data_IF_797945030361
#
_entry.id   IF_797945030361
#
_cell.length_a   1.000
_cell.length_b   1.000
_cell.length_c   1.000
_cell.angle_alpha   90.00
_cell.angle_beta   90.00
_cell.angle_gamma   90.00
#
_symmetry.space_group_name_H-M   'P 1'
#
loop_
_entity.id
_entity.type
_entity.pdbx_description
1 polymer ?
#
# COMPACT_ATOMS: atom_id res chain seq x y z
N UNK A 1 -6.82 -27.87 -24.04
CA UNK A 1 -5.69 -27.07 -23.31
C UNK A 1 -5.16 -27.85 -22.64
N UNK A 2 -3.69 -28.58 -22.03
CA UNK A 2 -3.34 -28.74 -20.99
C UNK A 2 -3.08 -27.66 -20.17
N UNK A 3 -3.37 -27.81 -19.00
CA UNK A 3 -3.22 -26.49 -18.05
C UNK A 3 -1.79 -25.57 -17.78
N UNK A 4 -1.01 -26.95 -18.35
CA UNK A 4 0.74 -26.63 -18.19
C UNK A 4 1.23 -25.47 -19.13
N UNK A 5 0.16 -25.73 -20.49
CA UNK A 5 0.54 -25.18 -21.49
C UNK A 5 -0.29 -23.54 -21.28
N UNK A 6 -1.58 -23.39 -20.89
CA UNK A 6 -1.94 -21.83 -20.66
C UNK A 6 -0.96 -21.17 -19.75
N UNK A 7 -0.63 -21.99 -18.69
CA UNK A 7 0.70 -21.24 -17.47
C UNK A 7 1.72 -20.61 -17.95
N UNK A 8 2.72 -21.49 -19.52
CA UNK A 8 3.69 -21.19 -19.99
C UNK A 8 3.13 -19.78 -20.75
N UNK A 9 2.40 -19.51 -21.48
CA UNK A 9 1.90 -19.17 -22.22
C UNK A 9 1.30 -17.82 -21.94
N UNK A 10 0.65 -18.05 -20.31
CA UNK A 10 0.51 -16.17 -19.41
C UNK A 10 1.50 -16.08 -19.14
N UNK A 11 2.96 -16.82 -18.67
CA UNK A 11 3.92 -16.35 -18.19
C UNK A 11 4.79 -15.29 -19.09
N UNK A 12 5.04 -15.86 -20.02
CA UNK A 12 5.80 -15.41 -21.70
C UNK A 12 4.55 -14.37 -21.60
N UNK A 13 3.60 -14.23 -21.67
CA UNK A 13 2.56 -12.91 -22.16
C UNK A 13 2.94 -11.62 -21.21
N UNK A 14 2.98 -12.45 -20.03
CA UNK A 14 3.59 -11.05 -19.25
C UNK A 14 5.03 -10.15 -19.12
N UNK A 15 5.84 -11.34 -19.12
CA UNK A 15 7.19 -10.96 -19.66
C UNK A 15 7.73 -9.86 -20.81
N UNK A 16 6.54 -10.64 -21.99
CA UNK A 16 6.99 -9.61 -23.30
C UNK A 16 5.78 -8.85 -23.32
N UNK A 17 5.03 -8.36 -22.37
CA UNK A 17 3.97 -7.13 -22.08
C UNK A 17 4.70 -6.05 -21.11
N UNK A 18 5.66 -6.29 -20.33
CA UNK A 18 6.22 -5.35 -19.39
C UNK A 18 7.63 -4.76 -20.23
N UNK A 19 8.05 -6.04 -20.92
CA UNK A 19 9.05 -5.34 -22.06
C UNK A 19 9.02 -4.22 -23.05
N UNK A 20 7.62 -3.99 -23.33
CA UNK A 20 6.96 -3.31 -24.26
C UNK A 20 6.78 -2.06 -23.26
N UNK A 21 7.16 -2.05 -21.86
CA UNK A 21 6.28 -0.66 -21.15
C UNK A 21 5.41 -0.36 -20.62
N UNK A 22 4.75 -1.45 -20.64
CA UNK A 22 3.58 -1.89 -20.34
C UNK A 22 3.30 -1.64 -18.73
N UNK A 23 2.45 -0.95 -17.71
CA UNK A 23 2.74 -1.04 -16.55
C UNK A 23 2.32 -2.70 -16.13
N UNK A 24 2.96 -3.33 -15.36
CA UNK A 24 2.59 -4.65 -14.88
C UNK A 24 1.41 -5.07 -14.02
N UNK A 25 0.53 -3.97 -13.41
CA UNK A 25 -0.94 -4.16 -12.97
C UNK A 25 -1.67 -4.40 -14.43
N UNK A 26 -1.26 -3.86 -15.60
CA UNK A 26 -2.22 -4.02 -16.81
C UNK A 26 -1.88 -4.99 -17.30
N UNK A 27 -0.78 -5.86 -17.38
CA UNK A 27 -0.43 -6.92 -17.95
C UNK A 27 -0.62 -8.15 -17.23
N UNK A 28 -0.60 -8.15 -15.93
CA UNK A 28 -0.89 -9.31 -15.19
C UNK A 28 -2.92 -9.42 -14.83
N UNK A 29 -3.32 -8.17 -15.05
CA UNK A 29 -4.44 -8.32 -15.27
C UNK A 29 -5.28 -8.83 -16.45
N UNK A 30 -4.56 -8.27 -17.09
CA UNK A 30 -5.23 -8.56 -18.68
C UNK A 30 -4.75 -10.46 -18.79
N UNK A 31 -3.81 -10.61 -18.51
CA UNK A 31 -3.00 -12.20 -19.17
C UNK A 31 -3.78 -12.75 -17.68
N UNK A 32 -3.88 -12.56 -16.61
CA UNK A 32 -5.02 -13.15 -15.75
C UNK A 32 -6.50 -13.43 -16.38
N UNK A 33 -6.81 -12.28 -16.69
CA UNK A 33 -8.55 -12.53 -17.10
C UNK A 33 -8.46 -13.52 -18.73
N UNK A 34 -7.50 -13.35 -19.39
CA UNK A 34 -7.19 -14.31 -20.05
C UNK A 34 -7.20 -15.62 -19.78
N UNK A 35 -6.21 -16.70 -19.07
CA UNK A 35 -5.89 -17.33 -18.30
C UNK A 35 -6.97 -18.12 -17.83
N UNK A 36 -7.92 -17.19 -16.54
CA UNK A 36 -9.05 -17.80 -16.14
C UNK A 36 -10.27 -18.26 -17.39
N UNK A 37 -10.23 -17.25 -18.37
CA UNK A 37 -11.54 -17.64 -19.21
C UNK A 37 -11.17 -18.92 -19.98
N UNK A 38 -9.87 -19.22 -20.21
CA UNK A 38 -9.62 -20.05 -20.50
C UNK A 38 -9.62 -21.68 -20.22
N UNK A 39 -9.17 -21.40 -18.96
CA UNK A 39 -9.54 -22.53 -17.88
C UNK A 39 -10.54 -23.12 -17.20
N UNK A 40 -11.38 -22.18 -16.75
CA UNK A 40 -12.85 -22.03 -16.17
C UNK A 40 -13.99 -22.03 -17.10
N UNK A 41 -13.72 -21.25 -18.11
CA UNK A 41 -14.91 -20.74 -19.35
C UNK A 41 -15.67 -19.85 -18.92
N UNK A 42 -15.88 -19.19 -19.81
CA UNK A 42 -16.38 -17.66 -20.37
C UNK A 42 -17.30 -16.93 -18.85
N UNK A 43 -18.49 -17.84 -18.29
CA UNK A 43 -18.85 -17.23 -17.20
C UNK A 43 -18.32 -17.37 -16.23
N UNK A 44 -17.34 -18.40 -15.85
CA UNK A 44 -16.63 -18.22 -14.43
C UNK A 44 -15.59 -17.17 -14.23
N UNK A 45 -15.14 -17.32 -15.59
CA UNK A 45 -13.83 -15.88 -16.27
C UNK A 45 -14.16 -14.72 -15.68
N UNK A 46 -15.29 -14.40 -16.32
CA UNK A 46 -15.91 -12.93 -16.35
C UNK A 46 -16.14 -12.62 -14.89
N UNK A 47 -17.09 -13.33 -14.08
CA UNK A 47 -17.54 -13.12 -12.63
C UNK A 47 -16.34 -13.50 -11.92
N UNK A 48 -15.24 -13.82 -12.14
CA UNK A 48 -14.37 -13.75 -11.09
C UNK A 48 -13.28 -12.69 -11.10
N UNK A 49 -12.87 -12.33 -12.93
CA UNK A 49 -12.55 -10.89 -12.65
C UNK A 49 -13.05 -9.51 -12.54
N UNK A 50 -14.53 -10.03 -12.11
CA UNK A 50 -15.36 -8.42 -12.02
C UNK A 50 -15.18 -8.59 -9.73
N UNK A 51 -15.09 -9.82 -9.68
CA UNK A 51 -15.14 -9.88 -7.81
C UNK A 51 -13.56 -9.43 -7.24
N UNK A 52 -12.72 -10.06 -7.91
CA UNK A 52 -11.45 -9.85 -7.70
C UNK A 52 -10.98 -8.46 -7.12
N UNK A 53 -11.22 -7.44 -8.12
CA UNK A 53 -10.84 -5.99 -8.26
C UNK A 53 -11.78 -5.61 -7.33
N UNK A 54 -13.36 -5.72 -7.01
CA UNK A 54 -13.91 -5.06 -6.31
C UNK A 54 -13.73 -5.41 -4.58
N UNK A 55 -13.05 -6.68 -4.31
CA UNK A 55 -13.14 -7.31 -3.13
C UNK A 55 -11.42 -6.76 -2.34
N UNK A 56 -10.53 -6.36 -3.23
CA UNK A 56 -9.41 -5.55 -3.32
C UNK A 56 -9.44 -4.09 -3.28
N UNK A 57 -10.52 -3.62 -3.86
CA UNK A 57 -10.54 -2.28 -3.62
C UNK A 57 -11.77 -1.76 -2.95
N UNK A 58 -12.49 -3.02 -2.46
CA UNK A 58 -12.69 -2.71 -0.94
C UNK A 58 -11.99 -2.92 0.12
N UNK A 59 -10.86 -3.18 -0.02
CA UNK A 59 -9.72 -3.69 1.44
C UNK A 59 -9.69 -2.42 2.33
N UNK A 60 -9.88 -1.90 3.50
CA UNK A 60 -9.91 -1.40 4.56
C UNK A 60 -8.26 -0.13 4.23
N UNK A 61 -7.96 -0.68 3.70
CA UNK A 61 -6.36 -0.24 3.61
C UNK A 61 -6.25 0.73 2.96
N UNK A 62 -7.17 1.34 2.00
CA UNK A 62 -7.36 2.31 0.89
C UNK A 62 -8.15 3.48 2.05
N UNK A 63 -9.32 3.37 2.96
CA UNK A 63 -9.76 4.17 3.87
C UNK A 63 -8.85 4.18 4.86
N UNK A 64 -8.12 3.78 5.60
CA UNK A 64 -7.06 3.86 6.62
C UNK A 64 -5.78 5.13 6.48
N UNK A 65 -5.49 5.28 5.20
CA UNK A 65 -4.54 6.26 4.04
C UNK A 65 -5.40 7.76 4.78
N UNK A 66 -6.20 8.33 4.07
CA UNK A 66 -7.01 9.38 4.47
C UNK A 66 -7.31 9.39 6.23
N UNK A 67 -7.94 8.51 7.03
CA UNK A 67 -7.78 8.90 8.28
C UNK A 67 -6.57 8.66 8.43
N UNK A 68 -5.67 8.59 8.69
CA UNK A 68 -3.92 8.83 9.50
C UNK A 68 -3.50 9.95 9.09
N UNK A 69 -3.99 10.74 7.96
CA UNK A 69 -3.81 11.96 7.36
C UNK A 69 -4.72 13.09 8.36
N UNK A 70 -5.85 12.23 8.55
CA UNK A 70 -7.32 13.49 9.19
C UNK A 70 -6.06 13.44 10.80
N UNK A 71 -5.80 12.66 11.24
CA UNK A 71 -5.37 11.92 12.84
C UNK A 71 -3.95 12.93 12.77
N UNK A 72 -3.07 12.81 11.74
CA UNK A 72 -2.03 14.23 11.73
C UNK A 72 -2.20 15.22 11.82
N UNK A 73 -3.29 15.85 11.04
CA UNK A 73 -3.96 17.22 11.66
C UNK A 73 -4.61 17.70 12.18
N UNK A 74 -5.41 16.78 12.91
CA UNK A 74 -5.73 17.02 13.74
C UNK A 74 -4.96 17.90 14.96
N UNK A 75 -3.94 16.59 15.47
CA UNK A 75 -3.17 16.08 16.15
C UNK A 75 -1.62 17.64 16.20
N UNK A 76 -1.82 18.59 14.70
CA UNK A 76 -1.11 19.30 14.57
C UNK A 76 -1.80 20.70 14.90
N UNK A 77 -3.23 20.95 14.14
CA UNK A 77 -3.59 21.86 14.97
C UNK A 77 -4.16 22.24 16.81
N UNK A 78 -4.42 20.72 17.04
CA UNK A 78 -4.21 20.98 18.63
C UNK A 78 -3.04 20.94 19.93
N UNK A 79 -1.88 20.93 18.79
CA UNK A 79 -0.76 21.88 19.47
C UNK A 79 0.21 20.14 20.24
N UNK A 80 -0.44 19.48 19.72
CA UNK A 80 -0.05 17.94 20.50
C UNK A 80 1.42 18.28 19.49
N UNK A 81 1.69 18.38 18.57
CA UNK A 81 3.32 18.11 17.86
C UNK A 81 4.09 18.84 18.51
N UNK A 82 3.88 20.23 18.81
CA UNK A 82 4.58 21.42 19.33
C UNK A 82 4.58 20.50 21.10
N UNK A 83 3.78 20.17 21.52
CA UNK A 83 3.79 19.54 23.29
C UNK A 83 5.14 18.28 23.06
N UNK A 84 4.59 17.51 22.10
CA UNK A 84 5.46 16.81 22.05
C UNK A 84 6.86 16.33 21.87
N UNK A 85 7.57 17.65 20.29
CA UNK A 85 8.67 18.31 20.73
C UNK A 85 9.01 18.89 21.57
N UNK A 86 8.64 19.73 22.59
CA UNK A 86 9.12 20.69 23.48
C UNK A 86 9.31 19.44 24.47
N UNK A 87 8.66 18.09 24.83
CA UNK A 87 9.06 17.36 25.96
C UNK A 87 9.93 16.44 25.02
N UNK A 88 10.56 15.73 23.99
CA UNK A 88 11.28 15.62 23.15
C UNK A 88 12.64 16.29 23.56
N UNK A 89 12.13 17.66 23.40
CA UNK A 89 13.41 18.72 23.62
C UNK A 89 14.17 18.62 24.93
N UNK A 90 13.41 18.43 26.42
CA UNK A 90 13.43 18.68 27.36
C UNK A 90 14.01 17.31 28.11
N UNK A 91 14.04 16.12 27.31
CA UNK A 91 14.24 14.92 27.53
C UNK A 91 16.04 14.88 26.75
N UNK A 92 16.15 15.27 25.69
CA UNK A 92 16.94 14.59 25.05
C UNK A 92 18.27 16.04 24.63
N UNK A 93 17.08 17.13 24.98
CA UNK A 93 18.09 18.58 24.57
C UNK A 93 19.22 18.80 25.22
N UNK A 94 19.65 17.81 25.92
CA UNK A 94 21.03 17.50 26.79
C UNK A 94 22.24 16.66 25.87
N UNK A 95 21.52 16.30 24.89
CA UNK A 95 22.83 15.31 24.08
C UNK A 95 23.33 16.78 22.95
N UNK A 96 24.86 16.32 22.38
CA UNK A 96 25.15 17.11 21.39
C UNK A 96 24.49 16.76 19.95
N UNK A 97 24.01 17.81 19.26
CA UNK A 97 23.08 18.14 18.51
C UNK A 97 21.49 18.06 19.16
N UNK A 98 21.11 18.02 19.97
CA UNK A 98 19.91 17.88 20.58
C UNK A 98 18.68 18.39 20.25
N UNK A 99 18.73 19.83 19.15
CA UNK A 99 17.37 20.03 18.24
C UNK A 99 17.20 19.13 17.24
N UNK A 100 18.30 18.64 16.57
CA UNK A 100 18.21 17.51 15.69
C UNK A 100 17.76 15.82 15.80
N UNK A 101 17.90 15.93 17.57
CA UNK A 101 17.77 14.43 18.30
C UNK A 101 16.08 14.54 18.88
N UNK A 102 15.78 15.95 19.09
CA UNK A 102 14.96 16.08 19.60
C UNK A 102 13.43 16.17 18.51
N UNK A 103 13.83 16.50 17.26
CA UNK A 103 12.88 16.30 15.99
C UNK A 103 12.90 15.13 15.80
N UNK A 104 14.20 14.29 15.59
CA UNK A 104 13.89 12.75 15.41
C UNK A 104 12.96 11.99 16.36
N UNK A 105 13.16 12.07 17.53
CA UNK A 105 12.16 11.24 18.39
C UNK A 105 11.22 12.00 18.40
N UNK A 106 10.46 13.10 18.40
CA UNK A 106 9.07 13.44 17.88
C UNK A 106 8.64 13.11 16.96
N UNK A 107 9.41 12.90 15.65
CA UNK A 107 8.67 12.25 14.54
C UNK A 107 8.20 10.80 14.65
N UNK A 108 9.59 10.46 15.25
CA UNK A 108 9.61 8.95 15.33
C UNK A 108 8.16 8.75 16.70
N UNK A 109 7.72 9.13 17.41
CA UNK A 109 6.90 9.18 18.69
C UNK A 109 5.40 9.51 17.55
N UNK A 110 5.37 10.29 16.65
CA UNK A 110 4.56 10.23 15.96
C UNK A 110 4.15 9.03 15.19
N UNK A 111 4.99 8.89 14.57
CA UNK A 111 4.56 7.55 13.82
C UNK A 111 4.65 6.26 14.40
N UNK A 112 4.94 6.25 15.89
CA UNK A 112 4.38 5.17 16.42
C UNK A 112 3.21 5.37 17.08
N UNK A 113 2.41 6.27 17.53
CA UNK A 113 0.90 6.77 17.48
C UNK A 113 0.31 6.55 16.47
N UNK A 114 0.87 6.62 15.21
CA UNK A 114 -0.24 6.89 13.75
C UNK A 114 0.30 5.49 13.49
N UNK A 115 0.76 4.42 13.75
CA UNK A 115 0.05 2.81 13.48
C UNK A 115 0.23 2.79 12.33
N UNK A 116 0.97 2.80 11.15
CA UNK A 116 0.93 2.33 9.67
C UNK A 116 1.24 1.10 10.02
N UNK A 117 1.15 0.14 10.47
CA UNK A 117 1.73 -1.28 10.69
C UNK A 117 0.14 -2.09 10.31
N UNK A 118 -1.20 -1.24 10.64
CA UNK A 118 -2.26 -1.73 10.39
C UNK A 118 -2.53 -1.78 9.22
N UNK A 119 -1.70 -0.95 7.85
CA UNK A 119 -2.01 -0.62 6.79
C UNK A 119 -1.39 -1.78 5.67
N UNK A 120 -0.28 -2.23 6.18
CA UNK A 120 0.46 -3.15 5.19
C UNK A 120 -0.13 -4.71 5.37
#
# INVERSE_FOLDING_TARGET
MEPLTVGILGMVGIIVMVLLGVRVFFAAALVGVIGLITLKGLGVGVGISGFIPHAETAHYGLSVVPMFILIGHLAFHAGLTQGAFQAARNWFGWLPGGVAVSTVFSAAGFAAVSGASTAT
#
